data_IF_238692109007
#
_entry.id   IF_238692109007
#
_cell.length_a   1.000
_cell.length_b   1.000
_cell.length_c   1.000
_cell.angle_alpha   90.00
_cell.angle_beta   90.00
_cell.angle_gamma   90.00
#
_symmetry.space_group_name_H-M   'P 1'
#
loop_
_entity.id
_entity.type
_entity.pdbx_description
1 polymer ?
#
# COMPACT_ATOMS: atom_id res chain seq x y z
N UNK A 1 -3.39 34.25 -54.06
CA UNK A 1 -4.94 33.18 -53.37
C UNK A 1 -4.18 32.33 -52.12
N UNK A 2 -3.60 33.11 -51.06
CA UNK A 2 -4.36 32.38 -49.90
C UNK A 2 -4.54 31.40 -49.25
N UNK A 3 -4.30 30.32 -49.92
CA UNK A 3 -4.03 28.69 -49.50
C UNK A 3 -3.02 27.95 -49.45
N UNK A 4 -1.65 28.52 -49.61
CA UNK A 4 -0.30 27.86 -49.34
C UNK A 4 0.25 28.09 -48.13
N UNK A 5 0.34 29.00 -47.23
CA UNK A 5 0.71 30.13 -46.28
C UNK A 5 0.22 29.28 -44.60
N UNK A 6 -1.18 28.24 -44.90
CA UNK A 6 -1.46 27.52 -44.24
C UNK A 6 -1.09 26.45 -43.72
N UNK A 7 0.25 25.61 -44.86
CA UNK A 7 0.31 24.31 -44.87
C UNK A 7 1.51 24.09 -44.14
N UNK A 8 2.59 25.36 -43.74
CA UNK A 8 4.10 25.35 -43.22
C UNK A 8 3.66 25.08 -41.73
N UNK A 9 2.51 26.03 -41.19
CA UNK A 9 1.99 26.12 -39.87
C UNK A 9 1.50 24.87 -39.34
N UNK A 10 1.23 23.50 -39.51
CA UNK A 10 0.78 22.65 -38.96
C UNK A 10 2.03 21.53 -38.80
N UNK A 11 2.88 21.64 -39.64
CA UNK A 11 4.49 20.54 -39.28
C UNK A 11 4.81 20.64 -37.86
N UNK A 12 4.45 21.75 -37.07
CA UNK A 12 5.32 21.98 -35.89
C UNK A 12 4.47 21.64 -34.68
N UNK A 13 3.84 21.18 -34.46
CA UNK A 13 2.80 20.77 -33.34
C UNK A 13 2.95 19.58 -32.74
N UNK A 14 4.06 18.70 -33.11
CA UNK A 14 4.32 17.11 -32.74
C UNK A 14 5.77 17.18 -31.71
N UNK A 15 6.46 18.51 -31.45
CA UNK A 15 7.77 18.48 -31.11
C UNK A 15 7.41 18.51 -29.08
N UNK A 16 6.80 18.10 -28.66
CA UNK A 16 6.39 18.61 -27.18
C UNK A 16 5.99 17.17 -26.84
N UNK A 17 6.90 15.56 -26.91
CA UNK A 17 6.79 15.63 -24.96
C UNK A 17 8.09 15.67 -24.66
N UNK A 18 8.00 16.63 -23.54
CA UNK A 18 8.96 16.85 -22.53
C UNK A 18 9.67 15.68 -22.05
N UNK A 19 10.64 15.72 -22.21
CA UNK A 19 11.63 14.27 -20.95
C UNK A 19 10.97 14.92 -20.05
N UNK A 20 10.36 13.80 -19.11
CA UNK A 20 9.68 13.62 -18.14
C UNK A 20 10.86 13.63 -16.82
N UNK A 21 11.72 14.84 -16.71
CA UNK A 21 12.64 14.45 -15.31
C UNK A 21 11.87 13.88 -14.00
N UNK A 22 10.56 13.49 -13.88
CA UNK A 22 10.27 13.24 -12.70
C UNK A 22 10.72 11.87 -11.94
N UNK A 23 10.74 12.32 -10.95
CA UNK A 23 11.41 10.79 -10.16
C UNK A 23 10.45 9.44 -10.52
N UNK A 24 11.29 8.37 -11.45
CA UNK A 24 10.55 7.33 -12.09
C UNK A 24 10.53 6.28 -10.49
N UNK A 25 9.36 6.27 -9.88
CA UNK A 25 8.70 4.92 -9.29
C UNK A 25 7.57 4.41 -9.53
N UNK A 26 7.57 3.07 -9.01
CA UNK A 26 6.36 2.57 -8.58
C UNK A 26 5.69 2.29 -7.05
N UNK A 27 4.32 1.38 -6.59
CA UNK A 27 3.84 1.44 -5.51
C UNK A 27 3.86 -0.45 -5.73
N UNK A 28 3.94 -0.66 -4.74
CA UNK A 28 4.10 -1.98 -4.15
C UNK A 28 3.12 -2.35 -2.75
N UNK A 29 2.81 -3.78 -2.64
CA UNK A 29 2.16 -4.28 -1.80
C UNK A 29 3.51 -4.83 -0.68
N UNK A 30 3.79 -4.27 0.40
CA UNK A 30 4.83 -5.11 1.75
C UNK A 30 3.49 -5.97 1.90
N UNK A 31 4.86 -7.22 2.63
CA UNK A 31 3.79 -8.15 3.38
C UNK A 31 3.87 -7.51 4.38
N UNK A 32 3.11 -8.13 5.29
CA UNK A 32 2.78 -8.08 7.26
C UNK A 32 3.65 -9.01 7.44
N UNK A 33 4.95 -9.28 8.55
CA UNK A 33 6.13 -9.70 8.68
C UNK A 33 5.11 -10.82 10.39
N UNK A 34 4.72 -9.67 10.77
CA UNK A 34 3.63 -9.79 12.33
C UNK A 34 2.70 -8.76 12.36
N UNK A 35 1.97 -9.22 13.02
CA UNK A 35 0.40 -8.12 13.74
C UNK A 35 0.59 -8.32 15.41
N UNK A 36 0.38 -7.24 15.90
CA UNK A 36 0.51 -6.80 17.69
C UNK A 36 -1.06 -6.75 17.35
N UNK A 37 -2.41 -7.37 18.08
CA UNK A 37 -3.69 -6.84 17.97
C UNK A 37 -3.66 -7.13 20.14
N UNK A 38 -5.36 -6.00 19.84
CA UNK A 38 -5.68 -6.23 21.26
C UNK A 38 -6.40 -8.05 21.30
N UNK A 39 -6.31 -8.44 22.72
CA UNK A 39 -6.68 -9.73 22.40
C UNK A 39 -8.73 -9.30 22.55
N UNK A 40 -9.19 -7.72 22.80
CA UNK A 40 -10.50 -7.50 22.83
C UNK A 40 -10.94 -6.71 21.93
N UNK A 41 -11.84 -6.04 21.01
CA UNK A 41 -12.22 -4.68 21.02
C UNK A 41 -13.38 -4.47 22.24
N UNK A 42 -13.75 -3.10 22.50
CA UNK A 42 -14.72 -2.28 23.47
C UNK A 42 -15.57 -1.53 22.58
N UNK A 43 -16.47 -1.85 22.27
CA UNK A 43 -17.51 -1.25 21.28
C UNK A 43 -17.73 0.34 21.49
N UNK A 44 -17.32 0.95 20.80
CA UNK A 44 -17.30 2.93 20.93
C UNK A 44 -15.83 3.25 21.16
N UNK A 45 -14.68 2.02 21.37
CA UNK A 45 -13.95 2.33 21.80
C UNK A 45 -12.59 2.86 20.65
N UNK A 46 -11.72 3.50 20.25
CA UNK A 46 -10.48 3.04 19.64
C UNK A 46 -9.08 2.53 20.15
N UNK A 47 -8.74 1.32 19.80
CA UNK A 47 -7.46 0.42 20.06
C UNK A 47 -6.31 0.93 18.88
N UNK A 48 -5.36 0.33 19.16
CA UNK A 48 -4.19 0.53 18.02
C UNK A 48 -3.96 -1.22 17.80
N UNK A 49 -3.47 -1.18 16.52
CA UNK A 49 -3.03 -2.53 16.05
C UNK A 49 -2.14 -2.06 15.44
N UNK A 50 -0.45 -3.04 15.55
CA UNK A 50 0.29 -2.60 15.02
C UNK A 50 1.08 -3.63 13.78
N UNK A 51 1.72 -3.56 12.84
CA UNK A 51 2.16 -4.22 11.84
C UNK A 51 3.38 -3.91 11.73
N UNK A 52 4.42 -4.97 11.71
CA UNK A 52 5.84 -5.47 11.36
C UNK A 52 5.97 -5.70 9.85
N UNK A 53 6.76 -4.85 9.09
CA UNK A 53 7.16 -5.26 7.42
C UNK A 53 8.51 -4.92 7.36
N UNK A 54 9.01 -5.76 6.70
CA UNK A 54 10.38 -5.55 5.64
C UNK A 54 10.24 -4.69 4.44
N UNK A 55 11.44 -3.73 4.90
CA UNK A 55 11.62 -3.04 3.18
C UNK A 55 12.76 -3.83 2.87
N UNK A 56 13.27 -4.29 1.53
CA UNK A 56 13.94 -4.85 0.73
C UNK A 56 15.50 -4.03 1.05
N UNK A 57 15.15 -3.10 0.64
CA UNK A 57 16.58 -1.98 0.57
C UNK A 57 16.76 -1.35 0.36
N UNK A 58 16.97 -0.09 0.21
CA UNK A 58 17.05 1.71 0.17
C UNK A 58 16.02 2.28 -0.84
N UNK A 59 15.96 1.62 -1.74
CA UNK A 59 14.98 2.08 -2.70
C UNK A 59 13.66 1.94 -2.34
N UNK A 60 13.49 0.63 -1.15
CA UNK A 60 11.69 0.88 -0.39
C UNK A 60 11.76 1.99 0.24
N UNK A 61 10.58 2.73 0.16
CA UNK A 61 10.01 3.39 1.09
C UNK A 61 8.75 3.29 1.96
N UNK A 62 8.45 3.04 2.78
CA UNK A 62 7.06 2.87 3.59
C UNK A 62 5.80 3.88 3.02
N UNK A 63 4.73 3.84 2.16
CA UNK A 63 4.30 4.78 1.50
C UNK A 63 2.77 4.55 2.89
N UNK A 64 2.40 4.03 3.39
CA UNK A 64 0.78 3.43 4.37
C UNK A 64 0.36 2.56 4.22
N UNK A 65 -0.86 2.31 5.00
CA UNK A 65 -1.31 0.63 4.82
C UNK A 65 -2.51 0.66 3.92
N UNK A 66 -2.34 -0.15 3.41
CA UNK A 66 -3.92 -1.04 2.55
C UNK A 66 -4.32 -1.31 3.54
N UNK A 67 -6.37 -0.65 3.57
CA UNK A 67 -7.32 -1.32 4.50
C UNK A 67 -8.32 -1.15 3.73
N UNK A 68 -8.76 -2.53 3.91
CA UNK A 68 -10.05 -2.70 2.81
C UNK A 68 -10.98 -3.61 4.07
N UNK A 69 -12.61 -3.05 4.35
CA UNK A 69 -13.19 -3.24 4.98
C UNK A 69 -14.74 -4.27 3.83
N UNK A 70 -14.60 -5.60 4.35
CA UNK A 70 -15.56 -6.30 3.64
C UNK A 70 -16.42 -7.06 5.17
N UNK A 71 -17.95 -6.37 4.74
CA UNK A 71 -18.54 -6.94 6.25
C UNK A 71 -17.70 -6.78 7.72
N UNK A 72 -17.49 -8.31 8.52
CA UNK A 72 -16.59 -8.01 9.76
C UNK A 72 -15.18 -8.18 9.38
N UNK A 73 -15.03 -8.59 8.18
CA UNK A 73 -13.51 -8.76 7.84
C UNK A 73 -12.38 -7.43 7.43
N UNK A 74 -11.25 -7.25 8.16
CA UNK A 74 -10.34 -6.18 7.84
C UNK A 74 -9.11 -6.87 6.89
N UNK A 75 -9.52 -6.58 5.84
CA UNK A 75 -7.90 -7.18 4.60
C UNK A 75 -6.85 -5.87 5.51
N UNK A 76 -5.91 -6.56 5.74
CA UNK A 76 -4.44 -5.57 5.76
C UNK A 76 -3.23 -5.87 5.43
N UNK A 77 -2.61 -4.73 4.35
CA UNK A 77 -1.19 -4.98 3.80
C UNK A 77 -0.75 -3.58 4.31
N UNK A 78 0.79 -3.60 4.03
CA UNK A 78 1.79 -2.28 3.53
C UNK A 78 1.60 -2.36 2.38
N UNK A 79 2.09 -0.73 2.26
CA UNK A 79 1.94 -0.29 0.46
C UNK A 79 3.89 0.55 0.46
N UNK A 80 3.91 0.56 0.06
CA UNK A 80 5.72 1.00 -0.09
C UNK A 80 5.30 1.35 -1.83
N UNK A 81 6.28 3.02 -1.71
CA UNK A 81 7.15 3.59 -2.76
C UNK A 81 8.11 2.85 -3.21
N UNK A 82 8.88 2.68 -4.34
CA UNK A 82 9.81 1.60 -5.14
C UNK A 82 10.51 2.55 -5.64
N UNK A 83 11.67 3.91 -5.90
CA UNK A 83 12.20 4.55 -6.59
C UNK A 83 13.53 3.35 -7.62
N UNK A 84 12.99 3.71 -8.72
CA UNK A 84 13.16 2.94 -9.97
C UNK A 84 15.05 4.00 -10.82
N UNK A 85 15.42 3.34 -11.11
CA UNK A 85 16.66 4.17 -12.23
C UNK A 85 17.18 4.73 -11.16
N UNK A 86 17.92 4.98 -10.35
CA UNK A 86 18.77 4.92 -8.56
C UNK A 86 19.39 4.06 -7.95
N UNK A 87 20.55 3.89 -7.59
CA UNK A 87 21.24 2.73 -6.58
C UNK A 87 21.03 2.51 -5.88
N UNK A 88 20.47 1.21 -5.30
CA UNK A 88 19.86 1.08 -3.61
C UNK A 88 20.93 0.16 -2.90
N UNK A 89 21.42 0.69 -1.51
CA UNK A 89 22.10 -0.66 -0.91
C UNK A 89 21.14 -1.89 -0.53
N UNK A 90 21.47 -3.07 -0.35
CA UNK A 90 20.73 -4.38 -0.21
C UNK A 90 20.93 -3.98 1.53
N UNK A 91 20.29 -3.54 2.28
CA UNK A 91 19.97 -3.06 3.37
C UNK A 91 18.66 -3.72 3.64
N UNK A 92 18.01 -4.82 4.20
CA UNK A 92 17.02 -4.90 4.84
C UNK A 92 16.54 -4.07 5.81
N UNK A 93 15.52 -3.09 6.07
CA UNK A 93 15.38 -3.21 6.85
C UNK A 93 13.83 -3.34 8.08
N UNK A 94 13.36 -3.83 9.08
CA UNK A 94 12.18 -4.09 9.68
C UNK A 94 11.60 -2.90 10.08
N UNK A 95 10.81 -2.50 10.09
CA UNK A 95 10.19 -1.50 10.45
C UNK A 95 8.55 -1.96 11.19
N UNK A 96 8.32 -1.30 11.92
CA UNK A 96 6.34 -1.01 12.56
C UNK A 96 5.87 -0.13 12.32
N UNK A 97 4.74 -0.03 11.72
CA UNK A 97 3.29 1.02 11.30
C UNK A 97 2.51 0.65 12.23
N UNK A 98 1.60 1.38 13.30
CA UNK A 98 0.73 1.29 14.43
C UNK A 98 -0.27 2.37 13.99
N UNK A 99 -1.96 1.91 13.40
CA UNK A 99 -2.41 2.20 13.38
C UNK A 99 -3.82 2.39 13.81
N UNK A 100 -4.84 3.52 14.16
CA UNK A 100 -6.20 3.45 15.32
C UNK A 100 -7.03 2.43 14.36
N UNK A 101 -7.83 1.35 15.30
CA UNK A 101 -9.20 1.12 14.75
C UNK A 101 -10.29 1.11 16.01
N UNK A 102 -11.15 2.24 15.30
CA UNK A 102 -12.76 2.59 16.24
C UNK A 102 -13.57 1.27 15.93
N UNK A 103 -13.55 0.68 17.14
CA UNK A 103 -15.02 -0.54 17.29
C UNK A 103 -16.40 0.21 17.52
N UNK A 104 -16.42 -0.02 15.66
CA UNK A 104 -18.20 0.50 15.33
C UNK A 104 -18.44 -0.67 14.92
N UNK A 105 -18.45 -2.02 14.96
CA UNK A 105 -19.11 -2.85 14.78
C UNK A 105 -19.41 -3.64 15.86
N UNK A 106 -20.67 -4.33 16.32
CA UNK A 106 -20.88 -5.39 17.57
C UNK A 106 -20.19 -7.15 17.04
N UNK A 107 -20.09 -6.95 15.76
CA UNK A 107 -19.61 -8.52 15.83
C UNK A 107 -18.30 -8.62 15.76
N UNK A 108 -17.39 -9.60 15.79
CA UNK A 108 -15.87 -10.29 15.94
C UNK A 108 -15.37 -9.49 14.45
N UNK A 109 -14.23 -8.43 14.88
CA UNK A 109 -13.59 -8.29 13.52
C UNK A 109 -12.97 -9.83 13.06
N UNK A 110 -12.72 -9.88 12.34
CA UNK A 110 -11.49 -10.79 10.93
C UNK A 110 -10.42 -9.83 10.54
N UNK A 111 -9.49 -9.94 11.17
CA UNK A 111 -8.32 -9.35 10.40
C UNK A 111 -7.67 -10.42 9.86
N UNK A 112 -7.34 -9.92 8.07
CA UNK A 112 -6.58 -10.79 7.14
C UNK A 112 -4.88 -9.90 7.07
N UNK A 113 -4.55 -10.18 7.60
CA UNK A 113 -2.71 -9.68 7.35
C UNK A 113 -2.29 -10.54 6.16
N UNK A 114 -1.78 -10.03 5.10
CA UNK A 114 -1.43 -10.05 3.66
C UNK A 114 -0.26 -10.40 3.79
N UNK A 115 0.10 -11.58 3.34
CA UNK A 115 1.39 -12.56 3.82
C UNK A 115 2.25 -12.84 2.75
N UNK A 116 2.04 -12.16 1.03
CA UNK A 116 2.13 -12.38 0.14
C UNK A 116 1.68 -13.28 -0.99
N UNK A 117 1.75 -13.69 -2.24
CA UNK A 117 1.19 -14.60 -3.22
C UNK A 117 2.33 -16.05 -2.73
N UNK A 118 1.14 -17.49 -2.97
CA UNK A 118 1.38 -18.27 -3.33
C UNK A 118 2.25 -18.54 -4.40
N UNK A 119 2.73 -20.20 -4.41
CA UNK A 119 3.23 -20.61 -6.24
C UNK A 119 2.16 -20.43 -6.75
N UNK A 120 1.08 -20.44 -6.68
CA UNK A 120 -0.19 -20.72 -7.38
C UNK A 120 -0.80 -18.49 -7.61
N UNK A 121 0.01 -17.95 -7.74
CA UNK A 121 -0.24 -16.68 -7.78
C UNK A 121 -1.80 -15.76 -6.68
N UNK A 122 -2.02 -17.04 -5.37
CA UNK A 122 -2.83 -16.56 -4.79
C UNK A 122 -2.52 -15.89 -3.42
N UNK A 123 -3.37 -14.87 -3.33
CA UNK A 123 -2.80 -13.91 -1.67
C UNK A 123 -3.28 -15.19 -0.46
N UNK A 124 -2.27 -14.91 0.05
CA UNK A 124 -2.23 -15.82 1.35
C UNK A 124 -2.60 -14.72 2.65
N UNK A 125 -2.89 -15.47 4.07
CA UNK A 125 -3.33 -14.36 4.66
C UNK A 125 -2.96 -15.12 6.88
N UNK A 126 -2.34 -14.05 7.15
CA UNK A 126 -2.58 -14.41 8.35
C UNK A 126 -3.71 -13.93 8.92
N UNK A 127 -4.75 -14.62 9.91
CA UNK A 127 -6.64 -13.82 9.87
C UNK A 127 -5.94 -14.68 11.75
N UNK A 128 -6.50 -12.94 12.30
CA UNK A 128 -6.95 -13.07 13.48
C UNK A 128 -8.04 -12.48 13.72
N UNK A 129 -8.70 -13.29 14.82
CA UNK A 129 -10.64 -12.85 14.94
C UNK A 129 -9.78 -12.61 16.41
N UNK A 130 -10.99 -10.93 16.20
CA UNK A 130 -10.63 -10.04 17.66
C UNK A 130 -12.32 -9.80 17.89
N UNK A 131 -12.75 -10.32 19.36
CA UNK A 131 -14.25 -10.28 19.89
C UNK A 131 -13.97 -8.45 20.05
N UNK A 132 -15.57 -8.32 20.15
CA UNK A 132 -16.23 -7.39 20.52
C UNK A 132 -17.06 -7.02 22.06
N UNK A 133 -16.56 -6.82 23.49
CA UNK A 133 -17.27 -6.43 23.86
C UNK A 133 -18.20 -5.22 24.05
N UNK A 134 -19.57 -5.60 24.46
CA UNK A 134 -20.38 -4.23 24.59
C UNK A 134 -20.71 -4.08 25.84
#
# INVERSE_FOLDING_TARGET
MKKILILILSVFTFYSCLDDDSPNFRYEFLKVDSATTPESFTFGEVDTIKIKYTLPNSCYSFNGLYYQKVDTTRIVAGTAIVALDVACTEEERQEEYAFPVEATQEEDYVFKFWKGKNTEGEDVYEEVVIPVNL
#
